data_IF_683549453326
#
_entry.id   IF_683549453326
#
_cell.length_a   1.000
_cell.length_b   1.000
_cell.length_c   1.000
_cell.angle_alpha   90.00
_cell.angle_beta   90.00
_cell.angle_gamma   90.00
#
_symmetry.space_group_name_H-M   'P 1'
#
loop_
_entity.id
_entity.type
_entity.pdbx_description
1 polymer ?
#
# COMPACT_ATOMS: atom_id res chain seq x y z
N UNK A 1 5.74 -1.60 -10.95
CA UNK A 1 6.51 -0.46 -12.00
C UNK A 1 5.27 0.77 -11.23
N UNK A 2 5.24 1.54 -11.26
CA UNK A 2 4.20 2.79 -11.21
C UNK A 2 5.18 4.45 -11.86
N UNK A 3 4.09 5.08 -12.43
CA UNK A 3 4.46 6.33 -13.08
C UNK A 3 3.28 7.41 -12.39
N UNK A 4 4.18 8.57 -11.56
CA UNK A 4 3.99 9.36 -11.21
C UNK A 4 3.74 10.92 -11.94
N UNK A 5 2.51 11.62 -12.21
CA UNK A 5 2.67 12.95 -12.58
C UNK A 5 2.21 13.95 -11.44
N UNK A 6 2.85 14.77 -11.03
CA UNK A 6 2.69 15.72 -10.06
C UNK A 6 1.02 16.62 -11.03
N UNK A 7 -0.05 17.08 -10.55
CA UNK A 7 -0.82 17.73 -11.30
C UNK A 7 -0.71 19.37 -10.48
N UNK A 8 -0.56 19.07 -9.07
CA UNK A 8 -0.20 20.09 -8.53
C UNK A 8 0.64 20.04 -6.45
N UNK A 9 1.02 21.08 -6.15
CA UNK A 9 1.78 20.67 -5.14
C UNK A 9 1.05 19.81 -4.17
N UNK A 10 0.10 19.30 -3.83
CA UNK A 10 -0.20 18.56 -3.16
C UNK A 10 -1.03 17.03 -3.61
N UNK A 11 -1.49 17.01 -4.82
CA UNK A 11 -2.05 16.23 -5.88
C UNK A 11 -1.12 15.91 -6.66
N UNK A 12 -1.90 14.68 -6.65
CA UNK A 12 -0.52 13.87 -7.83
C UNK A 12 -1.79 12.47 -8.73
N UNK A 13 -1.37 12.01 -9.69
CA UNK A 13 -1.90 10.61 -10.49
C UNK A 13 -0.90 9.87 -10.44
N UNK A 14 -1.03 8.63 -9.80
CA UNK A 14 -0.26 7.81 -10.15
C UNK A 14 -1.06 6.34 -11.39
N UNK A 15 -0.27 5.84 -11.78
CA UNK A 15 -0.76 4.27 -12.86
C UNK A 15 0.41 3.35 -12.55
N UNK A 16 -0.09 2.25 -12.53
CA UNK A 16 1.36 0.91 -12.17
C UNK A 16 0.82 -0.13 -12.30
N UNK A 17 2.28 -0.99 -12.57
CA UNK A 17 1.49 -2.51 -12.85
C UNK A 17 2.27 -2.95 -11.49
N UNK A 18 1.43 -3.60 -10.70
CA UNK A 18 2.15 -4.87 -9.52
C UNK A 18 2.16 -6.29 -9.89
N UNK A 19 3.44 -7.05 -9.96
CA UNK A 19 3.39 -8.35 -10.29
C UNK A 19 3.88 -9.01 -9.12
N UNK A 20 3.28 -9.44 -8.37
CA UNK A 20 3.25 -10.39 -6.97
C UNK A 20 3.64 -11.69 -7.32
N UNK A 21 4.49 -12.54 -7.50
CA UNK A 21 5.26 -13.67 -7.19
C UNK A 21 4.34 -14.10 -5.63
N UNK A 22 2.97 -14.44 -5.72
CA UNK A 22 3.03 -15.38 -4.94
C UNK A 22 4.31 -16.70 -5.12
N UNK A 23 4.73 -17.25 -4.34
CA UNK A 23 5.12 -18.93 -4.23
C UNK A 23 4.54 -19.94 -3.97
N UNK A 24 3.62 -20.04 -5.22
CA UNK A 24 2.80 -21.05 -5.17
C UNK A 24 3.24 -22.56 -5.06
N UNK A 25 3.18 -23.21 -4.27
CA UNK A 25 3.14 -24.84 -4.55
C UNK A 25 3.53 -25.61 -6.10
N UNK A 26 2.56 -24.78 -7.11
CA UNK A 26 2.58 -24.47 -8.83
C UNK A 26 3.25 -23.38 -9.50
N UNK A 27 4.28 -23.90 -10.23
CA UNK A 27 5.18 -22.61 -10.78
C UNK A 27 3.72 -21.45 -12.15
N UNK A 28 2.79 -21.70 -12.41
CA UNK A 28 2.14 -21.27 -13.19
C UNK A 28 1.30 -20.12 -12.82
N UNK A 29 0.86 -19.44 -11.38
CA UNK A 29 0.63 -18.22 -11.50
C UNK A 29 0.95 -16.72 -11.06
N UNK A 30 1.63 -16.30 -11.91
CA UNK A 30 2.35 -15.03 -11.54
C UNK A 30 1.09 -14.20 -11.79
N UNK A 31 1.02 -13.01 -10.70
CA UNK A 31 -0.88 -12.24 -10.59
C UNK A 31 -0.01 -11.18 -11.11
N UNK A 32 -0.59 -10.44 -12.08
CA UNK A 32 -0.46 -9.17 -12.82
C UNK A 32 -1.38 -8.17 -11.97
N UNK A 33 -1.51 -7.66 -11.45
CA UNK A 33 -2.28 -6.43 -10.67
C UNK A 33 -1.96 -4.74 -11.68
N UNK A 34 -2.77 -4.40 -12.36
CA UNK A 34 -2.58 -2.84 -12.77
C UNK A 34 -3.84 -1.94 -11.86
N UNK A 35 -2.70 -1.00 -11.53
CA UNK A 35 -3.22 0.09 -10.20
C UNK A 35 -3.66 1.12 -11.02
N UNK A 36 -4.56 2.42 -10.89
CA UNK A 36 -4.77 3.62 -11.07
C UNK A 36 -5.10 4.29 -10.10
N UNK A 37 -4.27 5.49 -9.48
CA UNK A 37 -4.73 6.44 -8.44
C UNK A 37 -4.58 7.75 -8.04
N UNK A 38 -4.90 8.31 -6.82
CA UNK A 38 -4.56 9.45 -6.80
C UNK A 38 -4.33 9.80 -5.33
N UNK A 39 -2.75 10.53 -5.26
CA UNK A 39 -1.97 10.72 -3.94
C UNK A 39 -2.39 12.12 -3.86
N UNK A 40 -2.76 12.48 -2.36
CA UNK A 40 -3.05 13.65 -1.72
C UNK A 40 -1.50 13.47 -0.66
N UNK A 41 -0.94 14.60 -0.68
CA UNK A 41 0.59 14.90 0.09
C UNK A 41 0.00 16.01 0.66
N UNK A 42 -0.61 15.65 2.22
CA UNK A 42 -0.95 16.72 3.15
C UNK A 42 0.68 16.93 3.51
N UNK A 43 1.53 18.12 3.96
CA UNK A 43 2.36 18.54 4.68
C UNK A 43 2.47 18.42 6.16
N UNK A 44 1.52 18.11 6.67
CA UNK A 44 1.47 18.27 8.40
C UNK A 44 0.80 17.44 8.48
N UNK A 45 0.07 16.12 8.21
CA UNK A 45 -1.40 15.36 8.86
C UNK A 45 -0.57 13.77 8.00
N UNK A 46 -0.62 13.87 7.20
CA UNK A 46 -1.21 12.25 6.39
C UNK A 46 -0.89 12.25 4.99
N UNK A 47 -0.50 11.29 4.39
CA UNK A 47 -0.72 11.23 3.36
C UNK A 47 -2.10 9.94 2.68
N UNK A 48 -2.55 10.59 1.81
CA UNK A 48 -3.51 9.59 1.44
C UNK A 48 -3.63 9.09 0.04
N UNK A 49 -3.29 8.12 0.11
CA UNK A 49 -3.59 7.16 -1.48
C UNK A 49 -5.02 6.50 -1.76
N UNK A 50 -5.78 6.96 -3.08
CA UNK A 50 -6.94 6.28 -2.84
C UNK A 50 -6.39 5.57 -4.33
N UNK A 51 -6.97 4.53 -4.39
CA UNK A 51 -6.10 3.40 -5.91
C UNK A 51 -7.32 2.42 -6.30
N UNK A 52 -7.38 2.23 -7.45
CA UNK A 52 -8.57 1.41 -7.87
C UNK A 52 -7.27 0.39 -8.79
N UNK A 53 -7.89 -0.95 -8.57
CA UNK A 53 -7.38 -2.05 -9.28
C UNK A 53 -8.04 -2.00 -10.77
N UNK A 54 -7.52 -3.27 -11.61
CA UNK A 54 -7.88 -3.82 -12.56
C UNK A 54 -9.42 -4.26 -12.42
N UNK A 55 -9.44 -5.34 -10.92
CA UNK A 55 -10.94 -5.87 -11.05
C UNK A 55 -11.61 -4.60 -10.50
N UNK A 56 -11.48 -3.50 -10.06
CA UNK A 56 -12.53 -2.14 -9.82
C UNK A 56 -12.69 -2.65 -8.15
N UNK A 57 -11.24 -2.77 -7.19
CA UNK A 57 -11.52 -2.68 -6.28
C UNK A 57 -10.72 -1.95 -5.87
N UNK A 58 -11.71 -0.25 -4.89
CA UNK A 58 -10.79 0.11 -4.45
C UNK A 58 -9.91 0.00 -3.11
N UNK A 59 -9.01 0.63 -3.02
CA UNK A 59 -8.41 0.59 -1.47
C UNK A 59 -7.62 2.22 -1.65
N UNK A 60 -7.81 2.10 -0.02
CA UNK A 60 -7.94 3.55 0.59
C UNK A 60 -6.06 3.20 1.34
N UNK A 61 -4.96 4.03 1.46
CA UNK A 61 -4.06 3.88 1.98
C UNK A 61 -3.87 5.11 2.76
N UNK A 62 -3.61 5.15 3.83
CA UNK A 62 -3.02 6.54 4.59
C UNK A 62 -1.47 5.95 5.49
N UNK A 63 -0.65 6.52 5.33
CA UNK A 63 0.37 6.71 5.42
C UNK A 63 0.94 7.89 5.90
N UNK A 64 2.31 7.76 7.14
CA UNK A 64 3.02 8.91 7.55
C UNK A 64 4.31 8.52 8.06
N UNK A 65 5.41 9.45 7.75
CA UNK A 65 6.72 9.03 8.51
C UNK A 65 6.98 10.49 9.02
N UNK A 66 7.63 9.71 10.46
CA UNK A 66 7.53 11.53 11.25
C UNK A 66 8.94 11.07 11.98
N UNK A 67 9.87 12.77 11.73
CA UNK A 67 11.30 12.21 12.14
C UNK A 67 10.89 12.90 13.63
N UNK A 68 11.70 11.71 14.53
CA UNK A 68 11.23 12.13 16.28
C UNK A 68 12.65 12.32 15.93
N UNK A 69 14.18 12.23 15.69
CA UNK A 69 15.59 12.44 16.41
C UNK A 69 15.99 12.65 14.65
N UNK A 70 17.23 13.29 14.95
CA UNK A 70 18.24 13.33 13.88
C UNK A 70 18.51 11.47 13.74
N UNK A 71 18.52 11.48 12.71
CA UNK A 71 18.64 9.82 11.86
C UNK A 71 17.83 9.01 12.28
N UNK A 72 16.50 9.54 13.27
CA UNK A 72 15.40 8.74 13.57
C UNK A 72 14.13 8.80 13.67
N UNK A 73 13.30 7.99 12.26
CA UNK A 73 11.78 8.54 12.24
C UNK A 73 10.80 7.27 12.42
N UNK A 74 9.33 7.32 12.83
CA UNK A 74 8.66 6.51 12.78
C UNK A 74 7.96 6.86 11.82
N UNK A 75 7.20 5.68 11.36
CA UNK A 75 6.31 4.97 10.11
C UNK A 75 5.18 4.77 10.80
N UNK A 76 3.97 5.01 10.03
CA UNK A 76 2.57 4.33 10.17
C UNK A 76 2.34 4.03 8.68
N UNK A 77 1.05 2.95 8.37
CA UNK A 77 0.47 2.67 7.68
C UNK A 77 -0.50 2.13 7.74
N UNK A 78 -2.01 2.53 7.18
CA UNK A 78 -3.09 1.74 7.19
C UNK A 78 -3.85 1.73 5.74
N UNK A 79 -3.74 0.50 5.04
CA UNK A 79 -4.84 0.22 4.39
C UNK A 79 -5.63 -0.41 4.43
N UNK A 80 -6.87 -0.53 3.82
CA UNK A 80 -8.47 -0.47 3.74
C UNK A 80 -8.65 -0.67 1.94
N UNK A 81 -8.85 -2.22 1.77
CA UNK A 81 -9.34 -2.62 0.79
C UNK A 81 -10.81 -3.23 0.82
N UNK A 82 -11.62 -2.56 -0.45
CA UNK A 82 -12.40 -2.86 -0.39
C UNK A 82 -13.41 -4.07 -1.40
N UNK A 83 -14.06 -5.21 -1.28
CA UNK A 83 -14.18 -6.17 -2.04
C UNK A 83 -15.87 -6.07 -2.61
N UNK A 84 -16.42 -5.70 -3.66
CA UNK A 84 -17.86 -5.10 -3.66
C UNK A 84 -17.96 -6.68 -4.43
N UNK A 85 -17.55 -8.11 -4.59
CA UNK A 85 -17.85 -9.30 -4.83
C UNK A 85 -18.17 -9.35 -6.16
N UNK A 86 -18.07 -8.13 -7.18
CA UNK A 86 -17.83 -8.40 -8.45
C UNK A 86 -17.48 -9.65 -9.51
N UNK A 87 -18.00 -10.65 -8.84
CA UNK A 87 -18.07 -12.04 -9.25
C UNK A 87 -19.25 -12.10 -9.79
N UNK A 88 -18.90 -12.17 -11.24
CA UNK A 88 -19.83 -12.65 -12.65
C UNK A 88 -20.83 -13.33 -12.51
N UNK A 89 -21.37 -13.94 -11.29
CA UNK A 89 -22.53 -14.28 -10.45
C UNK A 89 -23.50 -13.35 -10.38
N UNK A 90 -24.42 -13.75 -10.90
CA UNK A 90 -26.18 -12.64 -11.04
C UNK A 90 -26.45 -13.40 -9.62
N UNK A 91 -26.73 -12.21 -8.52
CA UNK A 91 -27.16 -12.46 -7.03
C UNK A 91 -28.51 -13.13 -7.74
N UNK A 92 -28.61 -14.64 -6.84
CA UNK A 92 -29.80 -15.39 -6.92
C UNK A 92 -30.10 -13.80 -5.76
N UNK A 93 -31.40 -13.98 -5.66
CA UNK A 93 -32.26 -13.36 -4.84
C UNK A 93 -32.49 -13.42 -3.11
N UNK A 94 -31.45 -13.07 -2.61
CA UNK A 94 -31.95 -13.13 -1.12
C UNK A 94 -30.75 -12.85 -0.14
N UNK A 95 -29.63 -12.63 -0.98
CA UNK A 95 -28.34 -12.86 0.16
C UNK A 95 -27.75 -11.36 0.08
N UNK A 96 -27.82 -10.60 1.43
CA UNK A 96 -27.22 -9.32 1.78
C UNK A 96 -25.57 -9.41 1.28
N UNK A 97 -25.65 -8.67 0.11
CA UNK A 97 -24.06 -8.17 -0.46
C UNK A 97 -23.76 -7.89 0.96
N UNK A 98 -22.32 -8.72 2.00
CA UNK A 98 -21.64 -8.53 3.00
C UNK A 98 -20.60 -7.81 2.19
N UNK A 99 -20.51 -5.95 2.02
CA UNK A 99 -19.14 -5.48 1.90
C UNK A 99 -18.32 -6.21 2.55
N UNK A 100 -17.30 -7.00 2.08
CA UNK A 100 -16.12 -7.40 2.66
C UNK A 100 -14.84 -6.72 3.15
N UNK A 101 -14.59 -5.87 3.80
CA UNK A 101 -13.47 -5.03 3.36
C UNK A 101 -12.58 -6.06 4.54
N UNK A 102 -10.96 -5.65 3.88
CA UNK A 102 -9.63 -6.02 4.79
C UNK A 102 -8.83 -4.77 4.93
N UNK A 103 -8.51 -5.03 6.08
CA UNK A 103 -7.81 -3.82 7.21
C UNK A 103 -6.23 -4.38 7.20
N UNK A 104 -5.46 -3.78 6.60
CA UNK A 104 -4.82 -3.78 6.79
C UNK A 104 -3.45 -2.56 7.80
N UNK A 105 -2.08 -3.04 8.61
CA UNK A 105 -1.62 -2.01 9.08
C UNK A 105 -0.36 -2.56 8.88
N UNK A 106 0.39 -1.17 9.21
CA UNK A 106 1.90 -1.75 9.83
C UNK A 106 2.55 -0.31 10.50
N UNK A 107 3.40 -0.55 10.98
CA UNK A 107 3.87 0.37 11.82
C UNK A 107 5.87 0.18 12.04
N UNK A 108 6.54 1.14 12.33
CA UNK A 108 7.71 0.52 12.61
C UNK A 108 8.96 1.82 12.33
N UNK A 109 10.00 1.77 12.84
CA UNK A 109 11.01 3.11 12.98
C UNK A 109 12.38 2.77 11.99
N UNK A 110 12.49 3.66 11.16
CA UNK A 110 13.70 3.56 10.58
C UNK A 110 14.34 4.79 11.24
N UNK A 111 15.61 4.05 11.33
CA UNK A 111 17.26 4.38 11.37
C UNK A 111 18.15 5.16 10.19
N UNK A 112 18.96 6.28 10.15
CA UNK A 112 19.42 6.18 8.76
C UNK A 112 21.29 6.47 9.55
N UNK A 113 21.98 5.55 9.34
CA UNK A 113 23.62 5.30 9.41
C UNK A 113 24.20 6.80 8.97
N UNK A 114 23.74 6.72 7.42
CA UNK A 114 24.50 7.82 6.86
C UNK A 114 23.59 7.70 5.25
N UNK A 115 24.13 8.85 4.63
CA UNK A 115 23.46 9.40 3.31
C UNK A 115 22.89 7.99 2.57
N UNK A 116 23.55 7.14 2.61
CA UNK A 116 23.63 6.14 1.97
C UNK A 116 22.74 4.39 2.59
N UNK A 117 22.98 4.69 3.92
CA UNK A 117 22.39 3.27 4.32
C UNK A 117 21.60 3.46 5.55
N UNK A 118 20.51 2.94 5.50
CA UNK A 118 19.55 2.58 6.78
C UNK A 118 19.04 1.30 6.78
N UNK A 119 18.31 1.73 8.36
CA UNK A 119 18.09 -0.11 9.09
C UNK A 119 16.79 0.29 9.39
N UNK A 120 15.85 -0.21 8.87
CA UNK A 120 14.16 -0.32 9.50
C UNK A 120 13.59 -1.41 10.15
N UNK A 121 13.21 -1.39 11.04
CA UNK A 121 12.34 -2.41 11.80
C UNK A 121 10.91 -2.23 12.14
N UNK A 122 9.79 -3.20 11.44
CA UNK A 122 8.57 -2.60 11.47
C UNK A 122 8.11 -4.25 11.88
N UNK A 123 6.48 -4.14 12.20
CA UNK A 123 5.32 -4.55 12.33
C UNK A 123 4.29 -4.39 11.63
N UNK A 124 3.76 -5.64 11.33
CA UNK A 124 2.91 -5.68 10.10
C UNK A 124 1.62 -6.70 10.53
N UNK A 125 0.35 -6.80 10.63
CA UNK A 125 -0.78 -7.37 10.93
C UNK A 125 -0.52 -8.55 10.11
N UNK A 126 -0.42 -8.77 9.32
CA UNK A 126 -0.35 -9.79 8.37
C UNK A 126 0.86 -10.85 8.40
N UNK A 127 2.03 -10.22 8.57
CA UNK A 127 3.34 -10.66 8.20
C UNK A 127 4.42 -10.70 9.95
N UNK A 128 3.59 -9.98 10.90
CA UNK A 128 4.37 -10.33 12.24
C UNK A 128 5.30 -8.96 12.04
N UNK A 129 6.52 -9.39 12.82
CA UNK A 129 7.75 -8.81 12.99
C UNK A 129 8.94 -8.61 11.53
N UNK A 130 8.99 -7.44 11.48
CA UNK A 130 9.96 -7.76 10.19
C UNK A 130 11.15 -6.92 10.44
N UNK A 131 12.12 -6.73 9.17
CA UNK A 131 13.34 -5.62 9.01
C UNK A 131 13.79 -5.74 7.85
N UNK A 132 14.35 -4.31 7.44
CA UNK A 132 14.88 -4.53 6.19
C UNK A 132 16.28 -2.89 6.34
N UNK A 133 17.00 -3.38 5.16
CA UNK A 133 18.34 -2.41 5.11
C UNK A 133 17.99 -1.76 3.75
N UNK A 134 18.11 -0.58 3.70
CA UNK A 134 18.01 0.06 2.65
C UNK A 134 19.40 0.65 2.57
N UNK A 135 20.48 0.70 0.69
CA UNK A 135 20.86 0.80 0.24
C UNK A 135 20.99 1.67 -0.99
N UNK A 136 21.96 2.92 -0.19
CA UNK A 136 21.11 3.61 -2.30
C UNK A 136 23.11 4.15 -2.51
N UNK A 137 22.82 3.68 -4.19
CA UNK A 137 24.31 4.02 -4.54
C UNK A 137 24.27 5.26 -5.58
#
# INVERSE_FOLDING_TARGET
>A
FTYERYLYDYFRVFAGVNVENEIPESLDEISTTAIVGIRFLTPYLFNLDVRLDHKLRPEIRINREIMIFPRTSIFGVYEYQMDFGLTNTLPESGENSDFKGEATWAAGVNYIFSRNFSVMGSYDNRFGAGGGLTVRF
#
